data_IF_832311848440
#
_entry.id   IF_832311848440
#
_cell.length_a   1.000
_cell.length_b   1.000
_cell.length_c   1.000
_cell.angle_alpha   90.00
_cell.angle_beta   90.00
_cell.angle_gamma   90.00
#
_symmetry.space_group_name_H-M   'P 1'
#
loop_
_entity.id
_entity.type
_entity.pdbx_description
1 polymer ?
#
# COMPACT_ATOMS: atom_id res chain seq x y z
N UNK A 1 21.10 5.65 2.54
CA UNK A 1 20.15 4.07 1.36
C UNK A 1 18.80 3.83 2.53
N UNK A 2 18.57 2.76 1.90
CA UNK A 2 16.92 2.72 2.25
C UNK A 2 17.76 1.16 3.10
N UNK A 3 17.21 0.23 3.90
CA UNK A 3 17.46 -1.04 4.47
C UNK A 3 16.78 -2.08 3.73
N UNK A 4 17.42 -2.44 2.60
CA UNK A 4 16.75 -3.45 2.03
C UNK A 4 17.76 -5.13 2.15
N UNK A 5 17.08 -5.88 2.94
CA UNK A 5 17.53 -7.05 3.55
C UNK A 5 16.80 -8.48 2.99
N UNK A 6 17.41 -9.53 2.61
CA UNK A 6 17.34 -10.74 2.55
C UNK A 6 16.70 -11.29 3.99
N UNK A 7 15.70 -12.18 3.73
CA UNK A 7 15.08 -12.91 4.76
C UNK A 7 15.02 -14.50 4.54
N UNK A 8 15.35 -15.13 4.96
CA UNK A 8 14.96 -16.49 4.37
C UNK A 8 14.83 -16.71 3.55
N UNK A 9 16.37 -16.55 2.80
CA UNK A 9 16.43 -16.78 1.47
C UNK A 9 15.89 -15.93 0.11
N UNK A 10 15.16 -14.98 0.29
CA UNK A 10 14.08 -14.07 -0.47
C UNK A 10 14.49 -12.85 -0.01
N UNK A 11 15.47 -12.09 -1.11
CA UNK A 11 16.01 -10.29 -1.69
C UNK A 11 14.66 -10.07 -1.86
N UNK A 12 14.56 -8.72 -1.43
CA UNK A 12 13.44 -8.02 -2.19
C UNK A 12 13.81 -7.37 -3.42
N UNK A 13 12.58 -7.60 -4.41
CA UNK A 13 12.88 -7.20 -5.76
C UNK A 13 12.23 -6.02 -5.89
N UNK A 14 13.12 -4.82 -6.49
CA UNK A 14 12.71 -3.07 -6.85
C UNK A 14 12.42 -3.25 -8.09
N UNK A 15 11.51 -2.59 -8.58
CA UNK A 15 11.40 -2.37 -10.39
C UNK A 15 12.04 -0.75 -10.51
N UNK A 16 12.27 -0.49 -12.20
CA UNK A 16 12.97 0.95 -12.23
C UNK A 16 12.08 1.77 -11.89
N UNK A 17 12.65 2.77 -11.58
CA UNK A 17 12.67 4.38 -11.21
C UNK A 17 12.00 3.93 -9.97
N UNK A 18 11.83 3.49 -9.05
CA UNK A 18 11.24 3.56 -7.90
C UNK A 18 12.10 4.34 -6.65
N UNK A 19 11.97 5.35 -6.63
CA UNK A 19 12.16 5.76 -5.01
C UNK A 19 12.20 5.50 -3.82
N UNK A 20 13.25 5.59 -3.01
CA UNK A 20 13.32 4.41 -1.65
C UNK A 20 13.92 5.51 -0.98
N UNK A 21 13.38 6.41 0.35
CA UNK A 21 13.38 7.05 1.06
C UNK A 21 14.78 6.08 2.31
N UNK A 22 15.80 6.68 2.69
CA UNK A 22 17.14 6.84 3.51
C UNK A 22 16.59 5.75 4.26
N UNK A 23 15.77 5.96 5.20
CA UNK A 23 15.08 4.79 6.31
C UNK A 23 14.09 4.21 6.28
N UNK A 24 13.84 3.93 4.62
CA UNK A 24 13.07 3.18 4.28
C UNK A 24 13.34 1.15 4.57
N UNK A 25 12.29 0.57 5.22
CA UNK A 25 12.66 -1.06 5.42
C UNK A 25 12.44 -1.39 5.07
N UNK A 26 12.88 -2.43 3.99
CA UNK A 26 12.38 -3.60 2.87
C UNK A 26 13.37 -5.09 3.22
N UNK A 27 12.52 -6.04 3.44
CA UNK A 27 12.65 -7.11 4.38
C UNK A 27 12.02 -8.43 3.60
N UNK A 28 12.90 -9.37 2.95
CA UNK A 28 12.21 -10.83 2.66
C UNK A 28 11.40 -10.98 1.32
N UNK A 29 10.19 -11.28 1.08
CA UNK A 29 9.48 -11.65 0.16
C UNK A 29 8.70 -10.07 -0.04
N UNK A 30 9.16 -9.34 -0.39
CA UNK A 30 8.99 -8.04 -1.17
C UNK A 30 9.38 -7.82 -2.38
N UNK A 31 7.95 -7.80 -2.75
CA UNK A 31 8.20 -6.94 -5.10
C UNK A 31 7.09 -5.92 -5.41
N UNK A 32 8.32 -4.81 -5.76
CA UNK A 32 7.87 -3.78 -5.97
C UNK A 32 7.74 -3.13 -7.06
N UNK A 33 7.05 -2.74 -7.94
CA UNK A 33 6.72 -2.29 -9.52
C UNK A 33 7.52 -1.17 -9.60
N UNK A 34 7.32 -0.60 -10.78
CA UNK A 34 8.06 0.31 -11.53
C UNK A 34 7.15 1.83 -11.09
N UNK A 35 8.46 3.37 -11.28
CA UNK A 35 7.54 4.35 -10.60
C UNK A 35 6.87 4.41 -9.39
N UNK A 36 6.99 4.08 -8.39
CA UNK A 36 6.78 3.19 -7.15
C UNK A 36 7.42 4.48 -6.26
N UNK A 37 7.14 4.83 -5.15
CA UNK A 37 7.92 5.63 -4.07
C UNK A 37 7.23 5.39 -2.37
N UNK A 38 8.51 4.67 -1.78
CA UNK A 38 8.22 4.41 -0.57
C UNK A 38 9.50 5.20 0.43
N UNK A 39 7.90 6.12 0.93
CA UNK A 39 8.79 6.94 1.41
C UNK A 39 8.79 6.75 3.31
N UNK A 40 9.63 8.11 3.67
CA UNK A 40 10.56 7.66 5.43
C UNK A 40 9.93 7.14 5.91
N UNK A 41 10.68 6.14 7.14
CA UNK A 41 9.84 4.80 7.70
C UNK A 41 9.02 4.13 7.73
N UNK A 42 8.43 3.70 6.42
CA UNK A 42 8.02 2.99 6.08
C UNK A 42 8.87 1.25 6.18
N UNK A 43 7.81 0.73 6.62
CA UNK A 43 8.44 -1.02 6.92
C UNK A 43 7.66 -2.27 5.50
N UNK A 44 8.38 -2.29 4.97
CA UNK A 44 7.54 -3.86 4.54
C UNK A 44 8.47 -4.95 4.67
N UNK A 45 7.72 -5.64 5.53
CA UNK A 45 8.46 -7.08 6.23
C UNK A 45 7.95 -7.89 5.38
N UNK A 46 8.41 -8.46 4.23
CA UNK A 46 7.98 -10.02 3.77
C UNK A 46 8.84 -11.27 4.05
N UNK A 47 8.78 -11.05 6.18
CA UNK A 47 9.56 -12.47 6.51
C UNK A 47 8.33 -13.54 6.62
N UNK A 48 7.63 -13.54 6.70
CA UNK A 48 6.67 -14.46 6.93
C UNK A 48 5.48 -15.11 5.36
N UNK A 49 5.29 -14.20 4.63
CA UNK A 49 4.65 -14.03 3.40
C UNK A 49 5.02 -12.75 2.58
N UNK A 50 4.75 -13.12 0.84
CA UNK A 50 4.46 -12.61 0.16
C UNK A 50 3.70 -10.70 0.49
N UNK A 51 4.83 -9.91 -0.05
CA UNK A 51 3.74 -8.77 -0.60
C UNK A 51 4.53 -8.39 -1.87
N UNK A 52 3.71 -8.16 -2.59
CA UNK A 52 3.56 -7.51 -3.88
C UNK A 52 2.70 -5.82 -4.27
N UNK A 53 3.47 -5.26 -4.21
CA UNK A 53 2.72 -3.96 -4.75
C UNK A 53 3.20 -3.83 -6.59
N UNK A 54 2.14 -2.58 -6.79
CA UNK A 54 2.06 -2.79 -8.45
C UNK A 54 2.85 -1.30 -8.93
N UNK A 55 3.00 -0.92 -9.84
CA UNK A 55 3.61 -0.02 -10.92
C UNK A 55 2.73 1.42 -10.05
N UNK A 56 3.75 2.31 -9.82
CA UNK A 56 3.39 3.77 -9.92
C UNK A 56 2.52 3.84 -8.26
N UNK A 57 2.50 3.22 -7.69
CA UNK A 57 2.22 2.78 -6.12
C UNK A 57 2.88 3.87 -5.13
N UNK A 58 2.50 4.50 -4.31
CA UNK A 58 3.29 5.70 -3.52
C UNK A 58 2.86 4.51 -1.68
N UNK A 59 4.13 4.18 -0.76
CA UNK A 59 3.70 4.14 0.30
C UNK A 59 4.33 5.08 1.17
N UNK A 60 3.62 6.22 1.92
CA UNK A 60 4.09 7.20 2.22
C UNK A 60 4.47 6.85 3.85
N UNK A 61 4.89 7.91 4.44
CA UNK A 61 6.20 7.72 5.51
C UNK A 61 5.43 7.00 7.20
N UNK A 62 6.08 6.21 7.60
CA UNK A 62 5.28 5.57 8.43
C UNK A 62 4.67 4.26 8.21
N UNK A 63 4.52 4.33 6.91
CA UNK A 63 3.61 3.00 6.64
C UNK A 63 3.62 1.36 7.32
N UNK A 64 3.04 0.94 7.50
CA UNK A 64 3.42 -0.79 8.27
C UNK A 64 2.66 -1.64 6.92
N UNK A 65 3.93 -2.54 6.14
CA UNK A 65 2.89 -3.52 5.13
C UNK A 65 3.39 -4.83 5.74
N UNK A 66 2.75 -5.90 6.61
CA UNK A 66 2.84 -6.98 6.65
C UNK A 66 1.79 -7.97 6.04
N UNK A 67 2.71 -9.10 6.78
CA UNK A 67 1.40 -10.36 6.55
C UNK A 67 1.43 -11.55 7.98
N UNK A 68 0.17 -12.29 7.90
CA UNK A 68 0.42 -13.37 8.68
C UNK A 68 1.14 -14.55 8.75
N UNK A 69 1.71 -15.26 9.63
CA UNK A 69 2.54 -16.65 9.21
C UNK A 69 1.04 -17.57 9.70
N UNK A 70 0.85 -18.29 8.05
CA UNK A 70 -0.20 -19.32 8.06
C UNK A 70 0.17 -20.88 7.57
N UNK A 71 0.48 -21.72 8.91
CA UNK A 71 1.24 -22.90 8.36
C UNK A 71 -0.32 -23.82 7.29
N UNK A 72 -1.26 -23.18 7.09
CA UNK A 72 -2.92 -23.37 6.77
C UNK A 72 -2.50 -23.01 5.66
N UNK A 73 -3.72 -23.63 4.34
CA UNK A 73 -3.63 -23.73 3.22
C UNK A 73 -4.29 -22.11 2.46
N UNK A 74 -4.17 -21.09 3.15
CA UNK A 74 -4.15 -20.00 2.88
C UNK A 74 -3.80 -18.95 3.36
N UNK A 75 -2.58 -18.70 2.82
CA UNK A 75 -1.77 -17.69 3.31
C UNK A 75 -2.11 -16.10 2.89
N UNK A 76 -2.67 -15.32 3.97
CA UNK A 76 -2.63 -14.11 3.60
C UNK A 76 -1.34 -13.20 3.26
N UNK A 77 -1.83 -13.01 2.18
CA UNK A 77 -0.61 -12.32 0.93
C UNK A 77 -1.19 -10.28 1.39
N UNK A 78 -0.26 -9.66 1.62
CA UNK A 78 -0.24 -8.44 0.87
C UNK A 78 0.11 -7.72 0.01
N UNK A 79 -1.07 -7.37 -1.29
CA UNK A 79 -1.28 -7.12 -2.24
C UNK A 79 -2.08 -6.10 -2.88
N UNK A 80 -1.18 -4.95 -3.09
CA UNK A 80 -1.16 -3.67 -3.81
C UNK A 80 -1.28 -3.74 -5.03
N UNK A 81 -2.34 -3.03 -5.89
CA UNK A 81 -2.31 -3.15 -6.97
C UNK A 81 -1.85 -1.58 -7.60
N UNK A 82 -2.00 -1.42 -8.61
CA UNK A 82 -1.32 -0.59 -9.32
C UNK A 82 -1.57 1.04 -9.42
N UNK A 83 -1.18 2.34 -9.25
CA UNK A 83 -2.04 3.80 -8.67
C UNK A 83 -2.53 3.89 -7.74
N UNK A 84 -1.94 2.87 -6.49
CA UNK A 84 -2.26 3.25 -5.24
C UNK A 84 -1.44 3.82 -4.56
N UNK A 85 -2.74 4.92 -3.60
CA UNK A 85 -1.90 5.91 -2.46
C UNK A 85 -1.82 5.09 -0.73
N UNK A 86 -0.95 4.60 -0.43
CA UNK A 86 -0.92 4.32 0.78
C UNK A 86 -0.98 5.41 1.81
N UNK A 87 -1.50 5.98 2.51
CA UNK A 87 -1.51 7.36 3.17
C UNK A 87 -0.62 7.33 4.68
N UNK A 88 0.04 7.81 5.15
CA UNK A 88 1.05 8.08 6.27
C UNK A 88 0.51 7.67 7.13
N UNK A 89 1.11 6.26 8.29
CA UNK A 89 1.45 5.41 9.08
C UNK A 89 -0.20 4.81 9.17
N UNK A 90 -0.85 4.39 7.83
CA UNK A 90 -1.49 3.42 7.47
C UNK A 90 -1.09 1.88 8.02
N UNK A 91 -2.09 1.12 8.24
CA UNK A 91 -1.38 -0.37 8.42
C UNK A 91 -1.80 -1.42 7.34
N UNK A 92 -1.46 -2.22 6.13
CA UNK A 92 -1.82 -2.71 5.16
C UNK A 92 -1.14 -4.47 5.90
N UNK A 93 -2.13 -5.16 6.72
CA UNK A 93 -1.63 -6.71 7.15
C UNK A 93 -2.55 -7.68 6.47
N UNK A 94 -1.89 -8.30 5.37
CA UNK A 94 -2.51 -9.48 4.62
C UNK A 94 -3.43 -9.32 3.90
N UNK A 95 -3.88 -7.72 2.97
CA UNK A 95 -4.94 -7.48 2.80
C UNK A 95 -4.49 -7.35 1.37
N UNK A 96 -5.94 -7.40 0.81
CA UNK A 96 -5.45 -7.26 -1.16
C UNK A 96 -6.25 -5.95 -1.33
N UNK A 97 -5.77 -5.24 -2.15
CA UNK A 97 -6.04 -3.70 -2.38
C UNK A 97 -6.42 -3.49 -4.10
N UNK A 98 -6.97 -3.49 -4.52
CA UNK A 98 -7.00 -3.25 -5.95
C UNK A 98 -6.09 -2.02 -6.55
N UNK A 99 -6.23 -1.86 -8.06
CA UNK A 99 -5.53 -0.46 -8.80
C UNK A 99 -6.50 0.41 -8.13
N UNK A 100 -5.55 2.22 -8.34
CA UNK A 100 -7.14 3.10 -7.95
C UNK A 100 -7.14 2.99 -7.20
N UNK A 101 -6.49 2.96 -5.83
CA UNK A 101 -6.92 3.08 -4.81
C UNK A 101 -6.82 4.48 -4.08
N UNK A 102 -6.97 4.94 -3.24
CA UNK A 102 -6.75 5.28 -1.88
C UNK A 102 -7.01 5.19 -0.37
N UNK A 103 -5.97 4.59 0.18
CA UNK A 103 -5.98 4.47 1.57
C UNK A 103 -5.67 5.52 2.59
N UNK A 104 -6.65 6.10 3.34
CA UNK A 104 -6.47 7.24 4.23
C UNK A 104 -4.99 7.09 5.20
N UNK A 105 -4.59 7.96 5.54
CA UNK A 105 -3.69 7.93 6.68
C UNK A 105 -4.17 7.58 7.74
N UNK A 106 -3.38 6.85 8.44
CA UNK A 106 -3.42 6.08 9.82
C UNK A 106 -4.95 4.88 9.73
N UNK A 107 -5.33 4.54 8.30
CA UNK A 107 -6.31 3.39 8.31
C UNK A 107 -5.55 2.04 8.84
N UNK A 108 -6.13 1.09 8.74
CA UNK A 108 -5.76 -0.32 9.10
C UNK A 108 -6.78 -1.35 8.43
N UNK A 109 -6.09 -1.98 7.90
CA UNK A 109 -6.70 -3.04 7.30
C UNK A 109 -6.16 -4.62 7.41
N UNK A 110 -6.84 -4.96 7.84
CA UNK A 110 -6.24 -6.44 8.12
C UNK A 110 -6.86 -7.70 7.09
N UNK A 111 -6.28 -8.98 8.28
CA UNK A 111 -5.91 -9.55 7.21
C UNK A 111 -7.01 -10.57 6.62
N UNK A 112 -6.97 -10.72 5.02
CA UNK A 112 -8.00 -11.43 4.10
C UNK A 112 -9.02 -10.35 3.85
N UNK A 113 -9.04 -9.23 4.11
CA UNK A 113 -9.65 -7.90 3.51
C UNK A 113 -9.44 -7.31 2.13
N UNK A 114 -10.26 -7.33 1.47
CA UNK A 114 -10.39 -7.08 -0.12
C UNK A 114 -11.02 -5.65 -0.34
N UNK A 115 -10.21 -4.79 -0.95
CA UNK A 115 -10.68 -3.59 -1.53
C UNK A 115 -10.31 -3.33 -2.63
N UNK A 116 -11.43 -3.74 -3.56
CA UNK A 116 -11.74 -3.56 -4.89
C UNK A 116 -11.08 -2.64 -5.00
N UNK A 117 -10.57 -2.34 -6.94
CA UNK A 117 -10.22 -1.37 -7.48
C UNK A 117 -11.50 0.02 -7.53
N UNK A 118 -10.54 1.18 -7.31
CA UNK A 118 -10.99 2.61 -7.26
C UNK A 118 -11.98 2.86 -6.13
N UNK A 119 -11.71 2.25 -4.75
CA UNK A 119 -11.92 2.84 -3.69
C UNK A 119 -11.07 3.85 -2.81
N UNK A 120 -12.01 4.35 -1.88
CA UNK A 120 -10.93 5.43 -1.19
C UNK A 120 -11.87 4.56 0.29
N UNK A 121 -10.56 4.79 1.02
CA UNK A 121 -10.41 4.46 2.64
C UNK A 121 -10.26 5.64 3.03
N UNK A 122 -11.01 6.00 4.17
CA UNK A 122 -11.17 7.14 4.79
C UNK A 122 -9.65 7.11 6.22
N UNK A 123 -9.33 8.82 6.07
CA UNK A 123 -8.18 8.00 7.07
C UNK A 123 -8.82 7.54 8.66
N UNK A 124 -8.14 7.26 9.63
CA UNK A 124 -7.99 6.13 10.69
C UNK A 124 -9.76 4.68 10.61
N UNK A 125 -9.80 4.71 9.10
CA UNK A 125 -10.77 3.73 9.46
C UNK A 125 -10.36 1.80 9.71
N UNK A 126 -10.91 1.59 10.04
CA UNK A 126 -10.51 0.01 10.56
C UNK A 126 -11.45 -1.07 9.65
N UNK A 127 -10.55 -1.36 8.72
CA UNK A 127 -11.42 -2.70 7.61
C UNK A 127 -10.84 -3.97 8.37
N UNK A 128 -12.32 -4.69 8.90
CA UNK A 128 -11.61 -5.87 9.09
C UNK A 128 -11.57 -7.38 8.41
N UNK A 129 -10.95 -8.64 9.28
CA UNK A 129 -10.54 -9.47 8.74
C UNK A 129 -11.58 -9.92 8.04
N UNK A 130 -11.04 -10.49 6.66
CA UNK A 130 -12.19 -11.14 5.85
C UNK A 130 -13.27 -9.85 5.32
N UNK A 131 -13.29 -8.87 5.02
CA UNK A 131 -14.27 -7.80 4.55
C UNK A 131 -13.79 -7.73 3.23
N UNK A 132 -15.06 -7.88 2.41
CA UNK A 132 -14.69 -7.88 1.27
C UNK A 132 -16.27 -6.70 0.84
N UNK A 133 -15.33 -5.63 0.36
CA UNK A 133 -15.35 -4.35 0.03
C UNK A 133 -16.33 -4.29 -1.22
N UNK A 134 -17.16 -3.35 -1.61
CA UNK A 134 -17.75 -2.74 -3.00
C UNK A 134 -16.43 -2.02 -3.65
N UNK A 135 -16.43 -2.00 -5.16
CA UNK A 135 -15.75 -1.54 -5.80
C UNK A 135 -16.13 0.26 -6.20
N UNK A 136 -15.30 1.15 -5.98
CA UNK A 136 -15.83 2.63 -6.50
C UNK A 136 -16.92 3.07 -5.28
N UNK A 137 -16.09 2.67 -4.22
CA UNK A 137 -16.66 3.14 -2.95
C UNK A 137 -16.20 3.81 -1.84
N UNK A 138 -16.91 4.67 -1.22
CA UNK A 138 -15.89 5.36 0.10
C UNK A 138 -16.69 4.22 1.30
N UNK A 139 -15.58 3.83 1.65
CA UNK A 139 -15.24 3.47 3.39
C UNK A 139 -15.17 4.40 4.34
N UNK A 140 -15.61 4.73 5.59
CA UNK A 140 -14.90 5.26 6.35
C UNK A 140 -15.71 4.82 7.97
N UNK A 141 -14.86 5.28 8.97
CA UNK A 141 -15.11 4.53 10.46
C UNK A 141 -14.50 3.24 11.07
N UNK A 142 -14.90 3.09 12.43
CA UNK A 142 -14.41 1.87 13.10
C UNK A 142 -15.55 1.35 13.49
N UNK A 143 -15.81 -0.05 13.30
CA UNK A 143 -15.34 -0.55 11.56
C UNK A 143 -15.87 0.02 10.52
N UNK A 144 -14.94 0.22 9.57
CA UNK A 144 -15.16 1.14 8.52
C UNK A 144 -16.34 0.35 7.59
N UNK A 145 -17.62 1.44 7.25
CA UNK A 145 -18.56 0.79 6.71
C UNK A 145 -18.71 1.62 5.25
N UNK A 146 -19.74 1.47 4.20
CA UNK A 146 -19.71 2.00 2.93
C UNK A 146 -20.34 3.39 3.30
N UNK A 147 -20.13 4.32 2.79
CA UNK A 147 -20.42 6.08 2.74
C UNK A 147 -21.33 6.46 2.09
N UNK A 148 -20.53 6.48 0.70
CA UNK A 148 -21.19 6.50 -0.74
C UNK A 148 -20.22 5.89 -1.93
N UNK A 149 -20.72 5.98 -3.16
CA UNK A 149 -19.53 5.97 -4.20
C UNK A 149 -18.76 7.18 -4.27
N UNK A 150 -17.69 6.52 -4.75
CA UNK A 150 -16.73 7.27 -5.28
C UNK A 150 -17.05 8.37 -6.44
N UNK A 151 -17.04 9.41 -6.30
CA UNK A 151 -17.81 10.69 -7.95
C UNK A 151 -16.58 10.49 -8.98
N UNK A 152 -16.71 10.80 -9.87
CA UNK A 152 -15.56 10.85 -11.24
C UNK A 152 -14.97 12.20 -10.25
N UNK A 153 -15.35 13.00 -9.72
CA UNK A 153 -13.99 14.29 -9.68
C UNK A 153 -13.43 13.84 -8.06
N UNK A 154 -13.35 13.00 -7.52
CA UNK A 154 -13.18 12.11 -6.85
C UNK A 154 -12.27 11.34 -6.89
N UNK A 155 -12.48 11.11 -8.32
CA UNK A 155 -11.70 9.40 -8.60
C UNK A 155 -10.21 10.87 -9.28
N UNK A 156 -10.45 11.58 -9.99
CA UNK A 156 -9.42 12.46 -10.78
C UNK A 156 -8.54 13.37 -9.34
N UNK A 157 -9.56 13.76 -8.86
CA UNK A 157 -8.69 15.03 -8.24
C UNK A 157 -8.47 14.12 -6.94
N UNK A 158 -8.63 13.39 -6.16
CA UNK A 158 -8.13 12.69 -5.01
C UNK A 158 -7.11 11.33 -5.34
N UNK A 159 -7.99 10.47 -6.20
CA UNK A 159 -7.28 9.26 -6.44
C UNK A 159 -5.95 9.53 -7.42
N UNK A 160 -6.22 9.66 -8.38
CA UNK A 160 -5.23 9.86 -9.46
C UNK A 160 -4.26 10.69 -8.99
N UNK A 161 -5.03 11.82 -9.22
CA UNK A 161 -3.94 13.04 -8.71
C UNK A 161 -2.73 13.11 -8.08
N UNK A 162 -3.36 12.00 -6.44
CA UNK A 162 -2.85 12.06 -5.55
C UNK A 162 -1.27 10.88 -5.43
N UNK A 163 -2.04 9.70 -6.82
CA UNK A 163 -0.63 8.95 -7.16
C UNK A 163 0.23 9.81 -8.15
N UNK A 164 0.19 10.55 -8.92
CA UNK A 164 0.74 10.97 -10.14
C UNK A 164 1.45 12.23 -9.15
N UNK A 165 0.82 13.14 -8.24
CA UNK A 165 1.39 14.19 -7.53
C UNK A 165 2.98 13.26 -6.59
N UNK A 166 2.83 12.41 -6.07
CA UNK A 166 3.97 11.36 -5.32
C UNK A 166 4.91 10.87 -6.24
N UNK A 167 4.85 10.70 -7.77
CA UNK A 167 5.70 10.46 -8.80
C UNK A 167 6.43 11.55 -8.71
N UNK A 168 5.59 12.86 -8.82
CA UNK A 168 6.64 14.01 -8.86
C UNK A 168 7.34 14.52 -8.14
N UNK A 169 7.00 14.17 -6.38
CA UNK A 169 7.68 14.71 -5.09
C UNK A 169 8.99 13.58 -5.26
N UNK A 170 8.71 12.42 -5.99
CA UNK A 170 9.87 11.28 -5.75
C UNK A 170 10.84 12.11 -6.37
N UNK A 171 10.72 12.45 -7.70
CA UNK A 171 12.01 13.48 -8.57
C UNK A 171 12.32 14.36 -7.95
N UNK A 172 11.88 15.33 -6.72
CA UNK A 172 12.61 15.72 -6.40
C UNK A 172 14.11 15.97 -5.25
N UNK A 173 14.31 14.58 -4.93
CA UNK A 173 14.84 13.93 -3.99
C UNK A 173 15.92 12.90 -4.95
N UNK A 174 15.30 12.75 -6.83
CA UNK A 174 16.29 12.51 -6.83
C UNK A 174 17.46 12.99 -7.69
N UNK A 175 17.15 14.49 -7.79
CA UNK A 175 18.08 15.51 -8.30
C UNK A 175 18.81 15.88 -7.45
N UNK A 176 19.03 15.68 -6.06
CA UNK A 176 20.26 15.93 -5.15
C UNK A 176 20.78 15.02 -5.18
N UNK A 177 20.53 13.66 -6.12
CA UNK A 177 22.11 12.37 -5.96
C UNK A 177 22.81 12.71 -6.65
#
# INVERSE_FOLDING_TARGET
>A
MALIKEVRGRTPVIGENTFLAETAVILGDVTIGRDCSIWYNAVLRGDVNKIVIGDRTNIQDGVVLHTIYDKAKHPSQTIIGNDVSVGHNAIVHGAVIGDNCLIGMGATLLDNAVVPSGCIIAANALVLSNAKLEPNSVYAGVPAKKVKEVTAEQREEIIRRTAHDYMLYASWFKEDE
#
